data_IF_040837010265
#
_entry.id   IF_040837010265
#
_cell.length_a   1.000
_cell.length_b   1.000
_cell.length_c   1.000
_cell.angle_alpha   90.00
_cell.angle_beta   90.00
_cell.angle_gamma   90.00
#
_symmetry.space_group_name_H-M   'P 1'
#
loop_
_entity.id
_entity.type
_entity.pdbx_description
1 polymer ?
#
# COMPACT_ATOMS: atom_id res chain seq x y z
N UNK A 1 -0.79 -7.08 18.91
CA UNK A 1 -0.90 -6.35 17.60
C UNK A 1 0.39 -5.50 17.06
N UNK A 2 0.66 -5.99 16.51
CA UNK A 2 2.18 -5.44 15.99
C UNK A 2 1.90 -4.62 15.00
N UNK A 3 2.60 -3.37 14.85
CA UNK A 3 3.33 -2.91 13.50
C UNK A 3 2.50 -1.49 12.89
N UNK A 4 1.77 -1.29 12.81
CA UNK A 4 1.00 -0.08 12.07
C UNK A 4 2.25 1.04 11.95
N UNK A 5 3.21 1.14 12.47
CA UNK A 5 3.79 2.20 12.71
C UNK A 5 5.40 2.29 12.46
N UNK A 6 5.63 2.09 11.01
CA UNK A 6 6.99 2.19 9.86
C UNK A 6 6.27 3.63 8.68
N UNK A 7 5.56 4.84 8.75
CA UNK A 7 6.02 5.72 7.79
C UNK A 7 5.09 6.86 7.87
N UNK A 8 5.35 7.54 8.98
CA UNK A 8 4.54 8.78 9.41
C UNK A 8 5.34 10.11 9.03
N UNK A 9 5.31 10.85 8.13
CA UNK A 9 6.00 11.87 7.42
C UNK A 9 5.19 12.58 5.91
N UNK A 10 5.04 13.93 6.55
CA UNK A 10 4.55 14.18 4.91
C UNK A 10 5.08 15.47 4.85
N UNK A 11 5.71 15.66 3.59
CA UNK A 11 5.96 16.30 2.79
C UNK A 11 6.74 16.12 1.34
N UNK A 12 7.35 16.39 0.53
CA UNK A 12 8.03 16.32 -0.65
C UNK A 12 8.75 15.11 -0.42
N UNK A 13 9.59 15.25 1.07
CA UNK A 13 10.77 14.86 0.90
C UNK A 13 10.29 12.89 1.04
N UNK A 14 9.10 12.39 1.55
CA UNK A 14 8.56 10.93 1.81
C UNK A 14 7.73 10.88 0.33
N UNK A 15 7.81 11.27 -0.69
CA UNK A 15 7.52 10.75 -1.67
C UNK A 15 8.94 10.24 -2.53
N UNK A 16 10.11 11.12 -2.29
CA UNK A 16 11.29 10.94 -2.86
C UNK A 16 11.59 9.13 -2.55
N UNK A 17 11.48 9.36 -0.51
CA UNK A 17 12.01 8.38 0.48
C UNK A 17 11.64 7.03 -0.31
N UNK A 18 9.94 7.34 -0.53
CA UNK A 18 9.79 5.96 -1.17
C UNK A 18 9.91 5.57 -2.38
N UNK A 19 10.47 6.73 -3.15
CA UNK A 19 10.57 5.99 -4.49
C UNK A 19 11.66 5.40 -4.69
N UNK A 20 12.85 6.04 -3.63
CA UNK A 20 14.10 5.35 -3.55
C UNK A 20 14.11 4.28 -2.44
N UNK A 21 13.19 3.64 -2.01
CA UNK A 21 13.19 2.53 -1.23
C UNK A 21 12.52 1.25 -2.21
N UNK A 22 11.48 1.46 -2.85
CA UNK A 22 10.76 0.66 -3.70
C UNK A 22 10.82 0.83 -4.91
N UNK A 23 11.37 1.37 -5.90
CA UNK A 23 11.78 1.74 -7.29
C UNK A 23 12.71 0.20 -7.48
N UNK A 24 12.65 0.02 -8.77
CA UNK A 24 13.20 -1.56 -9.68
C UNK A 24 14.36 -0.91 -10.00
N UNK A 25 14.68 0.30 -11.17
CA UNK A 25 15.47 0.87 -11.62
C UNK A 25 15.33 2.22 -11.06
N UNK A 26 16.55 2.91 -11.34
CA UNK A 26 16.34 4.65 -11.04
C UNK A 26 15.53 5.54 -11.50
N UNK A 27 15.08 5.22 -12.84
CA UNK A 27 13.41 5.60 -13.48
C UNK A 27 12.65 5.45 -13.12
N UNK A 28 12.13 4.51 -12.19
CA UNK A 28 11.18 3.84 -11.63
C UNK A 28 10.30 4.62 -11.07
N UNK A 29 8.98 5.41 -11.79
CA UNK A 29 8.13 5.99 -11.29
C UNK A 29 6.56 5.15 -10.92
N UNK A 30 6.34 4.35 -11.76
CA UNK A 30 5.22 3.79 -12.17
C UNK A 30 5.06 2.18 -11.92
N UNK A 31 6.60 1.38 -11.34
CA UNK A 31 6.04 0.20 -10.52
C UNK A 31 4.36 -0.28 -9.91
N UNK A 32 4.23 -1.28 -9.77
CA UNK A 32 3.14 -1.42 -8.60
C UNK A 32 3.49 -1.57 -7.58
N UNK A 33 4.61 -1.72 -7.08
CA UNK A 33 5.73 -1.93 -5.61
C UNK A 33 5.30 -0.32 -5.29
N UNK A 34 5.82 0.53 -6.32
CA UNK A 34 6.13 2.05 -5.83
C UNK A 34 4.64 2.77 -5.57
N UNK A 35 3.86 2.16 -6.49
CA UNK A 35 2.04 2.69 -6.60
C UNK A 35 1.52 2.17 -4.99
N UNK A 36 2.24 0.95 -4.92
CA UNK A 36 1.12 0.36 -3.45
C UNK A 36 2.06 1.00 -2.23
N UNK A 37 2.94 1.61 -2.42
CA UNK A 37 3.84 2.11 -0.84
C UNK A 37 3.19 3.65 -1.08
N UNK A 38 3.28 4.30 -2.12
CA UNK A 38 2.86 5.71 -2.19
C UNK A 38 1.29 5.89 -1.68
N UNK A 39 0.32 4.76 -2.23
CA UNK A 39 -1.07 4.15 -1.67
C UNK A 39 -1.23 4.56 -0.35
N UNK A 40 -0.57 3.60 0.23
CA UNK A 40 -0.36 2.87 1.79
C UNK A 40 0.08 4.44 2.36
N UNK A 41 1.00 5.05 2.10
CA UNK A 41 1.28 5.98 3.00
C UNK A 41 0.22 7.35 3.12
N UNK A 42 -0.58 7.38 1.42
CA UNK A 42 -1.94 8.08 1.88
C UNK A 42 -2.89 7.71 2.51
N UNK A 43 -2.99 6.36 2.76
CA UNK A 43 -4.07 5.00 2.99
C UNK A 43 -3.99 5.62 4.92
N UNK A 44 -2.52 5.28 5.35
CA UNK A 44 -1.92 6.03 6.78
C UNK A 44 -2.75 6.77 7.37
N UNK A 45 -2.41 8.26 6.41
CA UNK A 45 -2.50 10.07 6.57
C UNK A 45 -3.99 10.44 6.96
N UNK A 46 -4.86 9.77 5.80
CA UNK A 46 -6.35 9.51 5.80
C UNK A 46 -6.95 9.07 6.56
N UNK A 47 -6.45 8.11 6.76
CA UNK A 47 -6.91 7.25 8.58
C UNK A 47 -6.81 8.19 9.76
N UNK A 48 -5.13 8.81 10.02
CA UNK A 48 -5.03 9.19 11.16
C UNK A 48 -5.74 10.70 11.36
N UNK A 49 -6.24 11.13 9.91
CA UNK A 49 -6.65 12.70 9.62
C UNK A 49 -8.61 12.46 10.14
N UNK A 50 -8.91 11.08 9.71
CA UNK A 50 -10.70 10.89 10.16
C UNK A 50 -10.51 9.95 11.72
N UNK A 51 -9.83 10.01 12.04
CA UNK A 51 -9.89 9.51 13.46
C UNK A 51 -10.06 11.04 14.67
N UNK A 52 -9.78 12.56 13.76
CA UNK A 52 -10.42 13.44 15.07
C UNK A 52 -11.13 13.79 13.71
N UNK A 53 -12.01 13.65 12.24
CA UNK A 53 -12.61 14.20 11.76
C UNK A 53 -13.61 13.16 11.99
N UNK A 54 -14.38 12.57 12.14
CA UNK A 54 -15.23 11.65 12.02
C UNK A 54 -16.46 12.05 11.42
N UNK A 55 -17.01 13.15 11.06
CA UNK A 55 -18.01 13.80 10.23
C UNK A 55 -17.58 13.93 8.51
N UNK A 56 -16.07 13.65 8.46
CA UNK A 56 -16.09 14.10 7.18
C UNK A 56 -16.19 12.80 6.07
N UNK A 57 -16.90 12.58 5.69
CA UNK A 57 -17.93 11.48 4.86
C UNK A 57 -16.91 11.45 3.11
N UNK A 58 -16.54 12.76 2.98
CA UNK A 58 -15.70 12.97 1.36
C UNK A 58 -14.53 12.41 1.64
N UNK A 59 -13.88 12.91 2.63
CA UNK A 59 -12.68 12.00 2.91
C UNK A 59 -12.46 10.60 3.02
N UNK A 60 -13.79 10.04 3.33
CA UNK A 60 -13.55 8.39 3.82
C UNK A 60 -14.01 8.05 2.63
N UNK A 61 -15.17 8.63 1.61
CA UNK A 61 -14.78 7.88 0.56
C UNK A 61 -13.45 8.01 -0.20
N UNK A 62 -13.11 9.08 -0.09
CA UNK A 62 -11.75 8.78 -0.84
C UNK A 62 -10.59 7.78 -0.46
N UNK A 63 -10.78 7.63 0.71
CA UNK A 63 -10.30 6.55 1.33
C UNK A 63 -10.51 5.30 1.06
N UNK A 64 -11.82 5.04 0.85
CA UNK A 64 -12.30 4.04 0.06
C UNK A 64 -12.14 3.53 -1.25
N UNK A 65 -11.83 4.95 -2.26
CA UNK A 65 -10.83 4.64 -3.58
C UNK A 65 -9.75 4.21 -3.20
N UNK A 66 -9.00 4.68 -2.57
CA UNK A 66 -8.17 4.48 -2.50
C UNK A 66 -6.94 2.84 -2.06
N UNK A 67 -8.28 2.78 -1.14
CA UNK A 67 -7.96 1.23 -0.71
C UNK A 67 -8.28 0.40 -1.60
N UNK A 68 -9.17 0.49 -2.51
CA UNK A 68 -9.62 -0.24 -3.37
C UNK A 68 -8.82 -0.10 -4.23
N UNK A 69 -8.36 1.38 -5.15
CA UNK A 69 -6.82 1.00 -5.99
C UNK A 69 -5.89 -0.02 -5.96
N UNK A 70 -5.64 0.09 -4.38
CA UNK A 70 -4.60 -0.87 -3.36
C UNK A 70 -4.38 -2.11 -3.87
N UNK A 71 -5.99 -2.53 -3.56
CA UNK A 71 -5.95 -3.71 -3.40
C UNK A 71 -6.30 -4.31 -4.58
N UNK A 72 -6.53 -3.51 -5.74
CA UNK A 72 -6.47 -3.67 -7.54
C UNK A 72 -5.06 -4.18 -7.76
N UNK A 73 -4.11 -3.74 -7.97
CA UNK A 73 -2.33 -3.49 -7.79
C UNK A 73 -1.95 -4.82 -7.12
N UNK A 74 -2.41 -4.69 -5.91
CA UNK A 74 -1.76 -5.98 -4.94
C UNK A 74 -2.41 -7.65 -5.85
N UNK A 75 -3.48 -7.44 -6.70
CA UNK A 75 -4.50 -8.32 -6.99
C UNK A 75 -3.31 -8.67 -8.40
N UNK A 76 -3.27 -7.40 -9.48
CA UNK A 76 -2.15 -7.88 -10.61
C UNK A 76 -1.10 -8.47 -10.08
N UNK A 77 -0.29 -7.19 -9.16
CA UNK A 77 0.91 -8.24 -8.92
C UNK A 77 1.16 -9.77 -8.15
N UNK A 78 -0.04 -9.93 -7.62
CA UNK A 78 -0.14 -11.14 -7.25
C UNK A 78 -0.24 -12.12 -8.55
N UNK A 79 -0.99 -11.90 -9.38
CA UNK A 79 -1.24 -12.76 -10.81
C UNK A 79 0.15 -12.69 -11.39
N UNK A 80 0.62 -11.65 -11.53
CA UNK A 80 1.97 -11.72 -12.13
C UNK A 80 3.46 -12.32 -11.57
N UNK A 81 3.32 -12.08 -10.07
CA UNK A 81 4.76 -12.56 -9.48
C UNK A 81 4.25 -12.56 -8.00
N UNK A 82 3.82 -13.88 -7.96
CA UNK A 82 3.93 -13.94 -6.12
C UNK A 82 5.36 -13.74 -5.32
N UNK A 83 6.37 -13.85 -5.79
CA UNK A 83 7.36 -13.33 -4.69
C UNK A 83 7.49 -12.25 -4.57
N UNK A 84 7.19 -11.15 -5.64
CA UNK A 84 7.20 -9.33 -5.95
C UNK A 84 6.00 -9.12 -4.94
N UNK A 85 5.00 -9.92 -5.23
CA UNK A 85 3.47 -10.11 -4.12
C UNK A 85 3.74 -10.29 -2.43
N UNK A 86 4.52 -11.09 -2.43
CA UNK A 86 4.95 -11.75 -1.00
C UNK A 86 6.12 -10.48 -0.25
N UNK A 87 6.78 -10.02 -0.92
CA UNK A 87 8.32 -9.11 -0.34
C UNK A 87 7.30 -7.83 -0.53
N UNK A 88 6.90 -7.36 -1.18
CA UNK A 88 5.88 -5.94 -0.89
C UNK A 88 5.01 -5.91 0.15
N UNK A 89 4.44 -6.81 0.25
CA UNK A 89 3.96 -7.47 1.76
C UNK A 89 4.05 -7.39 3.20
N UNK A 90 5.19 -7.85 3.02
CA UNK A 90 6.30 -7.75 4.11
C UNK A 90 6.85 -6.63 4.44
N UNK A 91 7.44 -6.00 3.58
CA UNK A 91 7.84 -4.43 3.54
C UNK A 91 7.03 -3.68 4.05
N UNK A 92 5.77 -3.59 3.58
CA UNK A 92 4.42 -2.39 4.11
C UNK A 92 3.75 -3.10 5.19
N UNK A 93 4.12 -4.13 6.04
CA UNK A 93 3.09 -5.21 7.01
C UNK A 93 2.21 -4.93 6.42
N UNK A 94 0.99 -5.48 5.09
CA UNK A 94 -0.14 -4.77 5.08
C UNK A 94 -0.42 -6.42 5.07
N UNK A 95 -1.80 -6.16 5.26
CA UNK A 95 -2.29 -8.13 5.74
C UNK A 95 -2.89 -8.49 4.12
N UNK A 96 -2.21 -10.02 3.90
CA UNK A 96 -2.51 -10.71 2.65
C UNK A 96 -3.79 -11.02 3.33
N UNK A 97 -4.60 -10.39 2.24
CA UNK A 97 -6.45 -10.51 1.58
C UNK A 97 -6.44 -10.98 0.60
N UNK A 98 -5.40 -11.72 -0.48
CA UNK A 98 -5.86 -12.20 -1.78
C UNK A 98 -5.33 -13.99 -1.46
N UNK A 99 -4.20 -14.54 -0.95
CA UNK A 99 -3.54 -15.77 -0.66
C UNK A 99 -4.66 -16.42 0.60
N UNK A 100 -5.36 -16.28 1.74
CA UNK A 100 -6.26 -16.63 2.54
C UNK A 100 -7.89 -16.86 1.70
N UNK A 101 -8.01 -16.25 0.64
CA UNK A 101 -9.29 -16.51 0.07
C UNK A 101 -9.42 -17.83 -1.07
N UNK A 102 -8.66 -19.18 -0.17
CA UNK A 102 -8.91 -20.55 -0.83
C UNK A 102 -8.01 -20.38 -2.63
N UNK A 103 -7.10 -19.85 -2.90
CA UNK A 103 -6.13 -20.23 -3.68
C UNK A 103 -5.04 -21.12 -3.38
N UNK A 104 -5.25 -22.55 -3.29
CA UNK A 104 -3.79 -23.19 -2.28
C UNK A 104 -2.74 -23.02 -3.90
N UNK A 105 -1.23 -22.40 -3.55
CA UNK A 105 -0.14 -22.73 -3.99
C UNK A 105 0.22 -23.81 -3.22
N UNK A 106 -0.24 -24.93 -3.93
CA UNK A 106 0.89 -26.56 -4.03
C UNK A 106 2.20 -25.98 -4.69
N UNK A 107 3.11 -25.60 -3.40
CA UNK A 107 4.33 -26.15 -3.57
C UNK A 107 4.34 -27.49 -3.56
#
# INVERSE_FOLDING_TARGET
MKGCGKILKSSASVKKEILDQYKKHDSDTGSPEVQIALLNSRIVRLTEHLRHNQKDHHSRYGLFKLVGKQRSLMRYLHSKDIQRYRQIIDQLDLRDTIGRRGTTYSD
#
